data_IF_013072191082
#
_entry.id   IF_013072191082
#
_cell.length_a   1.000
_cell.length_b   1.000
_cell.length_c   1.000
_cell.angle_alpha   90.00
_cell.angle_beta   90.00
_cell.angle_gamma   90.00
#
_symmetry.space_group_name_H-M   'P 1'
#
loop_
_entity.id
_entity.type
_entity.pdbx_description
1 polymer ?
#
# COMPACT_ATOMS: atom_id res chain seq x y z
N UNK A 1 6.86 -9.19 -9.47
CA UNK A 1 6.33 -8.72 -7.92
C UNK A 1 5.54 -7.92 -7.86
N UNK A 2 3.96 -8.23 -7.46
CA UNK A 2 2.84 -7.48 -7.72
C UNK A 2 3.38 -5.88 -6.68
N UNK A 3 2.82 -4.48 -6.76
CA UNK A 3 2.84 -3.43 -5.95
C UNK A 3 1.22 -3.28 -5.21
N UNK A 4 1.73 -2.85 -4.09
CA UNK A 4 0.31 -2.48 -3.39
C UNK A 4 0.24 -1.66 -2.61
N UNK A 5 -1.05 -0.93 -2.72
CA UNK A 5 -1.11 0.79 -2.23
C UNK A 5 -1.91 0.05 -0.60
N UNK A 6 -2.36 1.92 -0.18
CA UNK A 6 -3.73 1.83 0.50
C UNK A 6 -4.48 2.83 0.13
N UNK A 7 -5.57 2.78 -0.12
CA UNK A 7 -6.77 4.20 -0.15
C UNK A 7 -7.38 3.65 1.28
N UNK A 8 -7.77 5.24 1.38
CA UNK A 8 -8.49 5.69 2.89
C UNK A 8 -9.81 6.62 2.13
N UNK A 9 -10.68 5.91 1.96
CA UNK A 9 -11.96 6.99 1.74
C UNK A 9 -12.72 7.86 3.20
N UNK A 10 -12.78 9.05 2.94
CA UNK A 10 -13.30 9.79 3.66
C UNK A 10 -14.74 10.05 4.14
N UNK A 11 -15.49 10.64 5.04
CA UNK A 11 -16.62 10.83 4.98
C UNK A 11 -17.56 11.80 3.55
N UNK A 12 -16.61 12.38 3.26
CA UNK A 12 -17.04 13.52 2.04
C UNK A 12 -16.94 13.06 0.59
N UNK A 13 -16.17 11.52 0.52
CA UNK A 13 -16.36 10.73 -0.25
C UNK A 13 -14.79 10.59 -0.70
N UNK A 14 -14.15 11.66 -0.41
CA UNK A 14 -12.19 12.20 -1.11
C UNK A 14 -11.61 10.85 -0.39
N UNK A 15 -10.93 10.48 -0.73
CA UNK A 15 -10.00 9.21 -0.67
C UNK A 15 -8.24 9.82 -0.64
N UNK A 16 -7.55 9.27 0.24
CA UNK A 16 -5.85 9.63 0.41
C UNK A 16 -5.28 7.78 -0.07
N UNK A 17 -4.31 8.04 -0.74
CA UNK A 17 -4.39 6.97 -1.18
C UNK A 17 -2.39 7.05 -0.70
N UNK A 18 -2.08 6.17 -0.50
CA UNK A 18 -0.77 5.97 0.48
C UNK A 18 0.07 5.01 -0.45
N UNK A 19 1.13 5.10 -0.85
CA UNK A 19 2.16 4.14 -1.74
C UNK A 19 3.79 4.03 -1.12
N UNK A 20 4.19 3.01 -1.32
CA UNK A 20 5.43 3.17 -0.50
C UNK A 20 6.57 2.47 -1.86
N UNK A 21 7.41 3.05 -2.16
CA UNK A 21 8.22 2.10 -3.52
C UNK A 21 9.13 2.84 -3.45
N UNK A 22 10.23 1.67 -3.93
CA UNK A 22 11.65 2.59 -4.47
C UNK A 22 11.72 3.88 -4.47
N UNK A 23 12.87 4.60 -4.40
CA UNK A 23 12.79 6.27 -5.33
C UNK A 23 13.24 6.12 -6.76
N UNK A 24 13.77 5.11 -7.16
CA UNK A 24 14.19 4.80 -8.45
C UNK A 24 13.41 3.46 -8.93
N UNK A 25 12.52 2.93 -9.17
CA UNK A 25 12.39 1.49 -9.37
C UNK A 25 12.50 1.09 -10.77
N UNK A 26 13.19 2.08 -11.30
CA UNK A 26 13.58 1.49 -13.15
C UNK A 26 15.14 1.13 -12.98
N UNK A 27 15.76 1.83 -11.96
CA UNK A 27 17.70 1.59 -11.74
C UNK A 27 17.66 0.36 -11.73
N UNK A 28 18.69 -0.60 -12.26
CA UNK A 28 19.19 -1.70 -12.32
C UNK A 28 19.82 -1.55 -10.83
N UNK A 29 20.70 -0.74 -10.44
CA UNK A 29 21.30 -0.94 -8.93
C UNK A 29 20.37 -1.13 -7.75
N UNK A 30 19.10 -0.31 -7.90
CA UNK A 30 18.21 -0.59 -7.20
C UNK A 30 17.95 -2.12 -6.92
N UNK A 31 17.59 -2.89 -8.49
CA UNK A 31 17.06 -3.59 -8.10
C UNK A 31 17.84 -4.83 -7.73
N UNK A 32 19.17 -4.77 -8.14
CA UNK A 32 20.20 -5.42 -7.49
C UNK A 32 21.07 -5.49 -5.85
N UNK A 33 20.56 -4.29 -5.67
CA UNK A 33 20.62 -4.01 -4.27
C UNK A 33 19.82 -4.68 -3.41
N UNK A 34 18.38 -4.66 -3.82
CA UNK A 34 17.15 -5.90 -3.02
C UNK A 34 17.26 -6.91 -3.58
N UNK A 35 17.62 -7.50 -4.65
CA UNK A 35 18.10 -8.79 -4.70
C UNK A 35 19.17 -9.27 -3.81
N UNK A 36 19.92 -8.71 -3.78
CA UNK A 36 21.02 -9.23 -2.70
C UNK A 36 20.73 -9.22 -1.25
N UNK A 37 19.86 -8.73 -0.72
CA UNK A 37 18.91 -8.71 0.44
C UNK A 37 19.41 -7.64 1.10
N UNK A 38 19.74 -6.99 0.62
CA UNK A 38 20.16 -5.32 0.81
C UNK A 38 19.15 -4.21 1.14
N UNK A 39 18.78 -3.53 1.61
CA UNK A 39 18.19 -2.31 1.89
C UNK A 39 18.62 -1.48 0.69
N UNK A 40 17.39 -0.33 0.20
CA UNK A 40 17.36 0.56 -0.52
C UNK A 40 16.33 1.45 -0.40
N UNK A 41 17.26 3.18 -0.85
CA UNK A 41 15.69 4.04 -0.17
C UNK A 41 14.23 3.70 -0.95
N UNK A 42 13.99 3.93 0.14
CA UNK A 42 12.32 4.35 -0.54
C UNK A 42 11.36 5.71 -0.71
N UNK A 43 10.31 5.49 -1.13
CA UNK A 43 9.74 6.91 -0.99
C UNK A 43 8.33 6.51 -0.28
N UNK A 44 7.63 7.38 0.67
CA UNK A 44 6.89 7.48 0.99
C UNK A 44 5.66 8.29 0.63
N UNK A 45 4.44 8.04 -0.47
CA UNK A 45 3.77 8.88 -1.37
C UNK A 45 2.71 9.02 -0.82
N UNK A 46 1.65 9.94 -0.83
CA UNK A 46 0.82 10.08 -0.61
C UNK A 46 -0.26 11.06 -1.68
N UNK A 47 -1.11 10.67 -2.20
CA UNK A 47 -2.50 11.62 -3.21
C UNK A 47 -3.87 11.44 -3.10
N UNK A 48 -3.99 12.73 -2.60
CA UNK A 48 -5.31 12.89 -2.91
C UNK A 48 -6.03 12.37 -4.18
N UNK A 49 -7.51 11.95 -4.19
CA UNK A 49 -8.17 11.33 -5.19
C UNK A 49 -9.51 11.43 -4.70
N UNK A 50 -10.31 12.15 -5.68
CA UNK A 50 -11.07 12.86 -5.91
C UNK A 50 -12.53 12.01 -5.57
N UNK A 51 -12.13 10.42 -5.49
CA UNK A 51 -13.26 9.15 -5.25
C UNK A 51 -12.57 7.82 -5.67
N UNK A 52 -12.53 6.93 -4.91
CA UNK A 52 -12.01 5.58 -5.02
C UNK A 52 -12.28 4.96 -6.70
N UNK A 53 -11.43 4.49 -6.92
CA UNK A 53 -10.84 3.87 -8.72
C UNK A 53 -12.40 2.84 -8.59
N UNK A 54 -12.63 2.54 -9.81
CA UNK A 54 -13.76 1.62 -10.52
C UNK A 54 -13.51 0.24 -10.28
N UNK A 55 -11.74 -0.04 -10.18
CA UNK A 55 -11.75 -0.91 -11.08
C UNK A 55 -9.95 -1.60 -10.24
N UNK A 56 -9.84 -2.26 -10.17
CA UNK A 56 -8.37 -3.41 -9.42
C UNK A 56 -8.70 -3.06 -7.76
N UNK A 57 -9.43 -2.61 -7.27
CA UNK A 57 -9.51 -2.60 -5.81
C UNK A 57 -10.56 -3.12 -4.79
N UNK A 58 -10.00 -3.67 -3.96
CA UNK A 58 -10.50 -4.71 -2.75
C UNK A 58 -10.79 -4.09 -1.66
N UNK A 59 -12.06 -4.13 -0.94
CA UNK A 59 -12.51 -3.92 0.79
C UNK A 59 -11.63 -4.92 1.14
N UNK A 60 -11.04 -4.61 2.58
CA UNK A 60 -10.64 -5.14 3.52
C UNK A 60 -10.62 -4.63 4.97
N UNK A 61 -11.17 -3.42 5.44
CA UNK A 61 -11.93 -3.18 6.61
C UNK A 61 -12.28 -2.12 6.89
N UNK A 62 -13.38 -1.43 7.82
CA UNK A 62 -14.01 -0.12 7.69
C UNK A 62 -13.05 0.59 8.73
N UNK A 63 -12.61 1.65 8.51
CA UNK A 63 -11.50 2.36 9.57
C UNK A 63 -11.96 2.62 11.00
N UNK A 64 -11.39 2.58 11.83
CA UNK A 64 -11.63 3.05 13.36
C UNK A 64 -10.80 4.21 13.17
N UNK A 65 -9.82 4.94 12.84
CA UNK A 65 -8.92 5.61 12.73
C UNK A 65 -9.64 6.76 11.90
N UNK A 66 -8.81 8.28 12.13
CA UNK A 66 -9.03 9.21 10.87
C UNK A 66 -8.33 9.25 10.22
N UNK A 67 -8.33 10.06 8.78
CA UNK A 67 -7.36 9.99 8.10
C UNK A 67 -5.68 10.62 8.01
N UNK A 68 -6.28 11.54 9.31
CA UNK A 68 -5.18 11.94 9.82
C UNK A 68 -3.85 11.61 10.87
N UNK A 69 -4.57 10.24 11.16
CA UNK A 69 -3.89 9.05 11.86
C UNK A 69 -3.31 7.75 11.00
N UNK A 70 -4.12 8.13 9.50
CA UNK A 70 -3.65 7.27 8.52
C UNK A 70 -1.89 8.12 7.69
N UNK A 71 -2.10 9.03 7.71
CA UNK A 71 -1.08 10.28 7.46
C UNK A 71 0.49 10.38 8.51
N UNK A 72 -0.44 9.90 9.69
CA UNK A 72 0.28 9.96 10.70
C UNK A 72 1.61 9.00 10.91
N UNK A 73 1.04 8.03 10.80
CA UNK A 73 1.25 6.29 10.69
C UNK A 73 1.95 6.48 9.40
N UNK A 74 1.86 6.59 7.92
CA UNK A 74 2.77 6.62 7.00
C UNK A 74 3.61 7.80 6.97
N UNK A 75 3.59 8.70 7.77
CA UNK A 75 4.69 9.80 7.77
C UNK A 75 6.19 9.19 8.66
N UNK A 76 5.82 8.47 9.53
CA UNK A 76 6.65 7.85 10.51
C UNK A 76 7.31 6.63 9.97
N UNK A 77 6.65 5.85 9.13
CA UNK A 77 7.58 4.81 8.30
C UNK A 77 8.20 4.57 8.27
N UNK A 78 9.37 3.23 8.84
CA UNK A 78 11.05 3.32 8.08
C UNK A 78 10.61 3.20 6.39
N UNK A 79 11.42 4.67 6.22
CA UNK A 79 11.78 4.10 4.22
C UNK A 79 12.64 3.32 3.65
N UNK A 80 13.47 3.05 4.13
CA UNK A 80 14.42 1.39 4.15
C UNK A 80 13.93 0.49 3.79
N UNK A 81 13.68 0.67 2.49
CA UNK A 81 13.30 -0.55 1.65
C UNK A 81 13.75 -1.70 1.63
N UNK A 82 13.05 -2.85 1.92
CA UNK A 82 13.89 -4.05 1.66
C UNK A 82 12.74 -5.30 1.25
N UNK A 83 13.14 -5.86 0.42
CA UNK A 83 12.17 -6.97 -0.26
C UNK A 83 11.33 -8.17 0.46
N UNK A 84 11.80 -8.75 1.59
CA UNK A 84 11.18 -9.15 2.43
C UNK A 84 10.64 -8.71 4.04
N UNK A 85 11.73 -7.74 4.55
CA UNK A 85 11.21 -7.16 5.96
C UNK A 85 10.44 -5.90 5.91
N UNK A 86 10.42 -4.79 4.67
CA UNK A 86 10.45 -3.85 4.38
C UNK A 86 9.78 -3.26 3.16
N UNK A 87 8.75 -3.60 2.59
CA UNK A 87 7.94 -3.32 1.09
C UNK A 87 6.88 -2.84 1.59
N UNK A 88 6.15 -2.94 0.43
CA UNK A 88 5.09 -2.13 -0.10
C UNK A 88 3.70 -3.04 0.58
N UNK A 89 3.60 -4.58 1.06
CA UNK A 89 2.96 -5.75 1.22
C UNK A 89 3.10 -5.33 2.83
N UNK A 90 4.12 -5.34 3.56
CA UNK A 90 4.52 -5.25 4.98
C UNK A 90 3.60 -3.66 5.32
N UNK A 91 4.11 -2.56 4.83
CA UNK A 91 3.57 -1.33 4.95
C UNK A 91 2.10 -1.33 4.58
N UNK A 92 1.58 -1.89 3.41
CA UNK A 92 0.01 -2.12 3.40
C UNK A 92 -0.57 -2.56 4.60
N UNK A 93 -0.23 -3.86 4.93
CA UNK A 93 -0.87 -5.26 6.26
C UNK A 93 -0.91 -3.88 7.04
N UNK A 94 0.46 -3.49 7.71
CA UNK A 94 0.88 -2.75 8.75
C UNK A 94 -0.49 -1.72 9.02
N UNK A 95 -0.96 -0.62 7.67
CA UNK A 95 -1.56 0.22 7.61
C UNK A 95 -3.11 -0.21 7.79
N UNK A 96 -3.26 -1.22 7.34
CA UNK A 96 -4.86 -1.82 7.02
C UNK A 96 -4.73 -2.23 8.48
N UNK A 97 -3.99 -2.92 9.59
CA UNK A 97 -4.07 -3.55 11.01
C UNK A 97 -4.31 -2.06 11.84
N UNK A 98 -3.46 -0.93 11.49
CA UNK A 98 -3.45 0.12 12.41
C UNK A 98 -5.05 1.01 11.98
N UNK A 99 -5.36 1.09 10.83
CA UNK A 99 -7.26 1.44 10.71
C UNK A 99 -7.80 0.76 11.31
N UNK A 100 -7.76 -0.49 10.80
CA UNK A 100 -9.16 -1.28 11.04
C UNK A 100 -8.76 -2.07 12.49
N UNK A 101 -7.87 -2.41 12.79
CA UNK A 101 -7.40 -3.93 13.84
C UNK A 101 -7.90 -4.74 13.28
N UNK A 102 -7.40 -5.11 12.21
CA UNK A 102 -7.42 -6.53 11.52
C UNK A 102 -5.90 -7.22 10.68
N UNK A 103 -5.33 -7.93 11.28
CA UNK A 103 -4.09 -8.09 10.90
C UNK A 103 -3.98 -9.08 9.99
N UNK A 104 -3.06 -9.04 8.64
CA UNK A 104 -2.52 -10.07 7.57
C UNK A 104 -3.28 -10.18 7.00
N UNK A 105 -4.44 -8.92 6.37
CA UNK A 105 -5.59 -9.27 5.35
C UNK A 105 -5.00 -9.65 4.04
N UNK A 106 -3.84 -8.98 3.55
CA UNK A 106 -3.43 -9.28 2.66
C UNK A 106 -2.74 -11.00 2.08
N UNK A 107 -2.48 -10.98 2.94
CA UNK A 107 -2.70 -12.84 2.98
C UNK A 107 -3.79 -13.52 2.89
N UNK A 108 -4.97 -13.36 3.19
CA UNK A 108 -6.14 -14.16 3.42
C UNK A 108 -6.83 -13.55 1.53
N UNK A 109 -6.38 -12.28 0.97
CA UNK A 109 -6.67 -11.95 -0.01
C UNK A 109 -5.70 -12.81 -1.03
N UNK A 110 -5.05 -13.94 -0.66
CA UNK A 110 -4.12 -14.24 -1.91
C UNK A 110 -4.81 -15.56 -2.15
N UNK A 111 -5.97 -16.23 -1.56
CA UNK A 111 -6.64 -17.26 -1.95
C UNK A 111 -7.41 -16.87 -2.59
N UNK A 112 -7.74 -16.46 -4.02
CA UNK A 112 -8.77 -16.80 -5.25
C UNK A 112 -9.58 -15.63 -5.07
N UNK A 113 -10.22 -14.94 -6.33
CA UNK A 113 -11.21 -14.30 -6.78
C UNK A 113 -11.54 -12.70 -6.09
N UNK A 114 -11.68 -12.25 -7.26
CA UNK A 114 -13.10 -11.39 -7.60
C UNK A 114 -14.03 -10.83 -6.47
N UNK A 115 -13.16 -8.99 -6.86
CA UNK A 115 -14.06 -8.02 -6.78
C UNK A 115 -15.19 -7.39 -5.75
N UNK A 116 -15.31 -5.67 -5.90
CA UNK A 116 -16.15 -5.33 -4.69
C UNK A 116 -16.28 -5.47 -2.90
N UNK A 117 -16.51 -4.83 -2.74
CA UNK A 117 -17.25 -3.35 -2.30
C UNK A 117 -16.85 -2.40 -1.13
N UNK A 118 -16.26 -1.08 -0.73
CA UNK A 118 -15.80 -0.66 0.50
C UNK A 118 -14.04 -0.75 0.92
N UNK A 119 -13.29 -0.31 1.11
CA UNK A 119 -11.96 -0.21 2.29
C UNK A 119 -10.44 -0.27 1.10
N UNK A 120 -9.64 -0.19 2.58
CA UNK A 120 -8.01 -0.12 2.05
C UNK A 120 -7.64 -0.91 0.64
N UNK A 121 -7.63 -0.42 -0.61
CA UNK A 121 -7.04 -0.82 -1.83
C UNK A 121 -5.81 -1.10 -2.05
N UNK A 122 -5.41 -2.09 -2.53
CA UNK A 122 -4.10 -2.42 -3.24
C UNK A 122 -4.14 -2.66 -4.65
N UNK A 123 -3.07 -1.82 -5.12
CA UNK A 123 -3.00 -1.73 -6.93
C UNK A 123 -1.54 -2.57 -7.37
N UNK A 124 -2.47 -3.21 -8.38
CA UNK A 124 -1.17 -4.09 -8.95
C UNK A 124 -0.85 -3.19 -10.33
N UNK A 125 0.30 -2.71 -10.67
CA UNK A 125 0.64 -2.19 -12.29
C UNK A 125 0.83 -3.27 -12.78
N UNK A 126 0.49 -3.95 -14.40
CA UNK A 126 1.09 -4.40 -14.96
C UNK A 126 1.94 -3.78 -15.97
N UNK A 127 3.17 -4.00 -16.34
CA UNK A 127 4.10 -3.04 -17.29
C UNK A 127 3.27 -3.97 -18.40
N UNK A 128 2.94 -2.83 -19.23
CA UNK A 128 2.51 -2.73 -20.74
C UNK A 128 3.71 -3.29 -21.40
N UNK A 129 3.67 -4.10 -22.24
CA UNK A 129 4.36 -4.59 -23.36
C UNK A 129 4.27 -3.64 -24.69
#
# INVERSE_FOLDING_TARGET
MEHAMTLVEGPDGKCVCFDFRPVDPESPSVCFTLLTGRTSPGILRQSRLSRLPRKNCWLVGESKRSIEEAVDFHNKWDSRLHLVRNNCYTHTDALVEHLTGQPRILETLQLGAQKRLVEVFALKERKQA
#
